data_IF_709320027936
#
_entry.id   IF_709320027936
#
_cell.length_a   1.000
_cell.length_b   1.000
_cell.length_c   1.000
_cell.angle_alpha   90.00
_cell.angle_beta   90.00
_cell.angle_gamma   90.00
#
_symmetry.space_group_name_H-M   'P 1'
#
loop_
_entity.id
_entity.type
_entity.pdbx_description
1 polymer ?
#
# COMPACT_ATOMS: atom_id res chain seq x y z
N UNK A 1 24.95 -12.91 21.55
CA UNK A 1 26.52 -12.57 21.49
C UNK A 1 26.81 -11.59 21.25
N UNK A 2 27.69 -10.18 21.96
CA UNK A 2 28.07 -9.32 21.82
C UNK A 2 28.96 -9.40 20.92
N UNK A 3 28.90 -8.15 19.66
CA UNK A 3 29.69 -8.14 18.82
C UNK A 3 31.28 -7.57 19.37
N UNK A 4 31.24 -6.93 20.66
CA UNK A 4 32.35 -6.41 21.44
C UNK A 4 33.39 -7.80 21.70
N UNK A 5 32.32 -8.56 22.37
CA UNK A 5 33.38 -9.72 22.42
C UNK A 5 34.10 -10.65 21.57
N UNK A 6 33.17 -11.02 20.06
CA UNK A 6 33.51 -11.54 18.77
C UNK A 6 35.10 -10.59 18.54
N UNK A 7 34.95 -8.95 18.53
CA UNK A 7 36.03 -8.19 18.22
C UNK A 7 37.25 -8.70 19.33
N UNK A 8 37.02 -8.88 20.48
CA UNK A 8 37.88 -8.48 21.37
C UNK A 8 38.81 -10.66 21.56
N UNK A 9 37.96 -11.42 20.92
CA UNK A 9 38.73 -12.47 20.84
C UNK A 9 39.47 -12.51 19.41
N UNK A 10 38.75 -12.06 18.32
CA UNK A 10 39.48 -11.92 17.30
C UNK A 10 41.15 -11.08 17.52
N UNK A 11 41.00 -9.78 17.84
CA UNK A 11 41.98 -9.75 18.14
C UNK A 11 43.16 -10.68 19.08
N UNK A 12 43.23 -11.39 19.76
CA UNK A 12 43.77 -11.94 20.73
C UNK A 12 43.73 -13.54 19.94
N UNK A 13 43.63 -13.51 18.77
CA UNK A 13 43.35 -14.82 18.05
C UNK A 13 45.18 -14.35 16.68
N UNK A 14 44.91 -12.73 16.77
CA UNK A 14 46.04 -11.95 15.64
C UNK A 14 47.15 -11.81 15.91
N UNK A 15 47.16 -11.72 17.24
CA UNK A 15 48.30 -11.47 18.16
C UNK A 15 49.24 -12.90 17.98
N UNK A 16 48.40 -14.03 18.23
CA UNK A 16 49.14 -15.58 18.63
C UNK A 16 49.66 -15.59 17.20
N UNK A 17 49.72 -15.40 15.75
CA UNK A 17 49.87 -15.79 14.72
C UNK A 17 51.24 -14.98 14.14
N UNK A 18 52.12 -16.19 14.11
CA UNK A 18 53.82 -15.50 13.36
C UNK A 18 54.30 -15.12 11.94
N UNK A 19 55.04 -14.48 12.41
CA UNK A 19 55.51 -13.07 10.93
C UNK A 19 55.08 -13.90 9.89
N UNK A 20 55.68 -15.08 9.56
CA UNK A 20 55.46 -15.72 8.33
C UNK A 20 53.36 -15.26 7.81
N UNK A 21 52.95 -15.78 8.66
CA UNK A 21 51.49 -16.13 8.04
C UNK A 21 50.98 -14.40 8.35
N UNK A 22 51.79 -12.98 8.60
CA UNK A 22 51.11 -11.54 8.86
C UNK A 22 50.63 -11.03 7.49
N UNK A 23 51.45 -11.66 5.87
CA UNK A 23 50.96 -11.41 4.64
C UNK A 23 49.35 -11.85 4.45
N UNK A 24 49.08 -13.35 5.00
CA UNK A 24 47.41 -13.62 4.56
C UNK A 24 46.81 -12.71 5.72
N UNK A 25 47.10 -12.31 7.02
CA UNK A 25 46.50 -11.04 7.77
C UNK A 25 46.19 -9.80 7.30
N UNK A 26 47.51 -9.26 6.77
CA UNK A 26 47.33 -8.04 6.00
C UNK A 26 46.28 -8.03 4.99
N UNK A 27 46.44 -9.31 4.25
CA UNK A 27 45.27 -9.30 2.95
C UNK A 27 43.78 -9.44 3.84
N UNK A 28 44.36 -10.19 4.27
CA UNK A 28 42.47 -10.31 5.32
C UNK A 28 41.47 -9.21 5.84
N UNK A 29 42.67 -8.61 6.65
CA UNK A 29 42.54 -6.85 7.00
C UNK A 29 41.86 -5.93 5.85
N UNK A 30 42.73 -6.23 4.84
CA UNK A 30 42.55 -5.41 3.18
C UNK A 30 40.75 -5.87 3.09
N UNK A 31 40.79 -7.46 3.41
CA UNK A 31 39.56 -7.80 2.45
C UNK A 31 38.34 -7.09 3.49
N UNK A 32 38.24 -7.23 5.34
CA UNK A 32 37.60 -6.66 6.18
C UNK A 32 37.31 -5.15 6.06
N UNK A 33 38.75 -4.50 5.84
CA UNK A 33 38.09 -3.17 5.32
C UNK A 33 37.54 -2.58 4.74
N UNK A 34 37.45 -3.48 3.14
CA UNK A 34 36.57 -3.33 2.25
C UNK A 34 35.38 -3.90 2.35
N UNK A 35 35.12 -4.82 3.30
CA UNK A 35 33.64 -4.83 2.97
C UNK A 35 32.91 -3.91 4.44
N UNK A 36 34.14 -3.44 5.45
CA UNK A 36 33.29 -2.41 6.47
C UNK A 36 32.60 -1.32 5.63
N UNK A 37 34.16 -0.79 4.15
CA UNK A 37 32.96 0.56 3.51
C UNK A 37 32.37 0.43 2.74
N UNK A 38 32.10 -1.41 2.11
CA UNK A 38 30.80 -1.25 1.52
C UNK A 38 29.37 -1.42 2.25
N UNK A 39 29.67 -1.69 3.85
CA UNK A 39 28.97 -1.79 4.86
C UNK A 39 28.13 -0.31 4.78
N UNK A 40 29.13 0.50 5.17
CA UNK A 40 28.81 1.97 5.22
C UNK A 40 27.97 2.57 4.19
N UNK A 41 28.66 2.48 2.71
CA UNK A 41 27.81 2.50 1.56
C UNK A 41 26.54 2.32 1.42
N UNK A 42 25.86 0.64 2.01
CA UNK A 42 24.77 -0.12 2.02
C UNK A 42 23.86 1.13 3.12
N UNK A 43 24.08 1.25 4.22
CA UNK A 43 24.22 2.24 4.94
C UNK A 43 23.12 3.47 4.70
N UNK A 44 24.26 4.06 4.22
CA UNK A 44 23.51 5.50 3.40
C UNK A 44 22.56 5.16 2.67
N UNK A 45 22.69 4.31 1.61
CA UNK A 45 21.42 3.90 0.74
C UNK A 45 20.56 3.08 1.29
N UNK A 46 20.34 2.68 2.03
CA UNK A 46 19.41 2.57 2.92
C UNK A 46 18.55 3.50 3.75
N UNK A 47 19.20 4.53 4.41
CA UNK A 47 18.67 5.49 4.84
C UNK A 47 18.49 6.36 3.66
N UNK A 48 18.85 6.96 2.83
CA UNK A 48 18.25 7.29 1.20
C UNK A 48 16.83 6.60 0.95
N UNK A 49 16.92 4.93 0.87
CA UNK A 49 15.26 4.32 0.76
C UNK A 49 14.30 4.45 1.76
N UNK A 50 14.76 4.79 2.66
CA UNK A 50 14.05 5.24 4.13
C UNK A 50 13.17 6.65 3.49
N UNK A 51 13.94 7.82 3.18
CA UNK A 51 13.27 9.40 2.69
C UNK A 51 12.76 8.84 1.84
N UNK A 52 13.08 8.10 0.76
CA UNK A 52 12.26 8.20 -0.16
C UNK A 52 10.91 7.61 -0.32
N UNK A 53 10.70 5.93 0.74
CA UNK A 53 9.75 5.56 1.50
C UNK A 53 8.79 6.51 1.91
N UNK A 54 9.30 7.30 2.67
CA UNK A 54 8.40 8.74 3.71
C UNK A 54 7.38 9.04 3.01
N UNK A 55 8.59 10.16 1.53
CA UNK A 55 7.95 10.59 0.68
C UNK A 55 6.80 9.81 0.10
N UNK A 56 7.01 9.09 -0.44
CA UNK A 56 6.14 8.40 -1.48
C UNK A 56 4.47 8.30 -0.10
N UNK A 57 4.57 7.50 0.65
CA UNK A 57 3.75 7.57 1.82
C UNK A 57 3.05 8.59 1.89
N UNK A 58 3.44 9.99 2.01
CA UNK A 58 3.30 11.18 2.13
C UNK A 58 2.26 11.84 0.84
N UNK A 59 2.88 11.31 -0.18
CA UNK A 59 2.18 11.94 -1.70
C UNK A 59 1.12 11.06 -1.38
N UNK A 60 1.19 9.42 -1.21
CA UNK A 60 0.04 8.62 -1.12
C UNK A 60 -1.31 8.83 0.24
N UNK A 61 -0.90 9.21 0.97
CA UNK A 61 -1.75 10.11 1.72
C UNK A 61 -2.27 11.14 1.75
N UNK A 62 -1.95 11.96 0.78
CA UNK A 62 -2.35 13.49 -0.04
C UNK A 62 -3.38 12.98 -0.87
N UNK A 63 -3.04 11.71 -1.96
CA UNK A 63 -3.90 11.73 -3.24
C UNK A 63 -4.86 10.48 -2.02
N UNK A 64 -5.03 10.03 -0.87
CA UNK A 64 -6.08 9.73 -0.44
C UNK A 64 -6.93 10.31 0.30
N UNK A 65 -6.53 11.84 0.71
CA UNK A 65 -7.02 12.71 1.59
C UNK A 65 -8.01 13.06 0.07
N UNK A 66 -7.55 13.70 -1.23
CA UNK A 66 -8.02 14.03 -2.54
C UNK A 66 -9.00 12.85 -3.26
N UNK A 67 -8.67 11.71 -2.38
CA UNK A 67 -9.89 10.66 -3.23
C UNK A 67 -11.20 10.50 -2.20
N UNK A 68 -10.63 10.49 -1.11
CA UNK A 68 -11.91 9.86 0.23
C UNK A 68 -11.88 11.27 0.78
N UNK A 69 -11.39 12.77 0.28
CA UNK A 69 -12.16 13.86 1.24
C UNK A 69 -13.71 13.92 0.26
N UNK A 70 -14.70 13.54 1.47
CA UNK A 70 -16.39 14.12 1.13
C UNK A 70 -16.92 13.41 0.19
N UNK A 71 -17.69 12.51 -0.32
CA UNK A 71 -18.86 11.52 -0.01
C UNK A 71 -19.12 11.14 1.25
N UNK A 72 -19.75 12.34 2.21
CA UNK A 72 -20.59 11.73 3.26
C UNK A 72 -21.49 11.14 3.30
N UNK A 73 -21.71 10.31 4.09
CA UNK A 73 -22.83 9.11 4.04
C UNK A 73 -24.35 10.18 3.48
N UNK A 74 -23.90 11.51 4.13
CA UNK A 74 -25.54 12.21 4.20
C UNK A 74 -25.26 12.60 2.36
N UNK A 75 -24.21 12.68 1.55
CA UNK A 75 -23.92 12.66 0.03
C UNK A 75 -24.40 11.35 -0.68
N UNK A 76 -24.16 10.18 -0.14
CA UNK A 76 -24.65 9.32 -0.01
C UNK A 76 -26.34 9.01 -0.22
N UNK A 77 -26.92 9.44 1.02
CA UNK A 77 -28.65 9.17 0.91
C UNK A 77 -29.22 10.22 -0.13
N UNK A 78 -28.67 10.99 -0.53
CA UNK A 78 -29.29 11.49 -1.77
C UNK A 78 -29.23 10.41 -2.84
N UNK A 79 -28.74 9.70 -2.61
CA UNK A 79 -28.43 8.40 -4.01
C UNK A 79 -29.86 7.37 -3.83
N UNK A 80 -29.94 7.59 -2.50
CA UNK A 80 -31.15 6.38 -2.20
C UNK A 80 -32.76 7.17 -2.45
N UNK A 81 -32.75 8.69 -2.51
CA UNK A 81 -33.74 9.71 -2.38
C UNK A 81 -33.98 9.82 -3.89
N UNK A 82 -33.43 8.82 -4.53
CA UNK A 82 -33.45 9.31 -6.07
C UNK A 82 -34.52 8.09 -7.00
N UNK A 83 -35.09 6.97 -6.17
CA UNK A 83 -35.30 5.63 -6.78
C UNK A 83 -36.92 5.16 -5.86
N UNK A 84 -37.24 4.12 -6.54
CA UNK A 84 -38.58 3.69 -5.44
C UNK A 84 -38.18 2.19 -6.28
N UNK A 85 -38.96 1.55 -5.27
CA UNK A 85 -38.65 -0.23 -5.73
C UNK A 85 -40.64 -0.51 -5.99
N UNK A 86 -40.87 -0.45 -6.85
CA UNK A 86 -42.24 -1.25 -7.43
C UNK A 86 -42.01 -2.07 -8.13
N UNK A 87 -42.68 -2.91 -8.21
CA UNK A 87 -43.44 -4.76 -8.30
C UNK A 87 -44.24 -4.26 -9.84
N UNK A 88 -43.86 -4.92 -10.87
CA UNK A 88 -44.58 -5.13 -11.59
C UNK A 88 -45.81 -6.25 -11.88
N UNK A 89 -47.00 -5.48 -12.06
CA UNK A 89 -48.29 -5.77 -11.73
C UNK A 89 -48.67 -7.67 -13.17
N UNK A 90 -47.60 -7.71 -14.00
CA UNK A 90 -47.49 -8.55 -15.04
C UNK A 90 -46.68 -9.91 -14.91
N UNK A 91 -45.63 -9.61 -13.95
CA UNK A 91 -44.92 -10.39 -13.64
C UNK A 91 -44.01 -10.60 -12.71
N UNK A 92 -44.89 -9.98 -11.52
CA UNK A 92 -44.57 -9.90 -10.18
C UNK A 92 -43.03 -9.58 -9.74
N UNK A 93 -41.80 -9.09 -10.53
CA UNK A 93 -40.67 -9.10 -9.67
C UNK A 93 -40.80 -6.92 -9.45
N UNK A 94 -39.78 -6.98 -8.69
CA UNK A 94 -39.25 -5.90 -8.16
C UNK A 94 -38.35 -5.17 -8.74
N UNK A 95 -38.68 -3.69 -9.31
CA UNK A 95 -37.96 -3.22 -9.99
C UNK A 95 -37.74 -1.85 -9.44
N UNK A 96 -36.77 -1.44 -9.71
CA UNK A 96 -36.12 0.20 -8.69
C UNK A 96 -35.86 1.07 -10.54
N UNK A 97 -36.55 2.05 -10.07
CA UNK A 97 -36.97 2.95 -11.07
C UNK A 97 -36.80 4.57 -10.47
N UNK A 98 -36.75 5.36 -11.04
CA UNK A 98 -36.24 6.89 -10.37
C UNK A 98 -37.64 7.06 -10.39
N UNK A 99 -37.61 7.80 -9.35
CA UNK A 99 -38.87 8.88 -9.16
C UNK A 99 -39.88 10.21 -9.96
N UNK A 100 -38.72 10.30 -10.69
CA UNK A 100 -39.16 11.43 -11.65
C UNK A 100 -40.04 10.52 -12.46
N UNK A 101 -39.31 9.59 -13.19
CA UNK A 101 -39.97 8.63 -14.41
C UNK A 101 -41.26 8.61 -13.91
N UNK A 102 -41.94 8.17 -12.69
CA UNK A 102 -43.16 7.72 -12.12
C UNK A 102 -43.88 9.01 -12.51
N UNK A 103 -43.34 10.47 -11.72
CA UNK A 103 -44.36 11.43 -11.90
C UNK A 103 -44.32 11.99 -13.16
N UNK A 104 -43.56 11.66 -14.15
CA UNK A 104 -43.67 12.57 -15.53
C UNK A 104 -44.96 11.23 -16.49
N UNK A 105 -45.59 10.35 -16.07
CA UNK A 105 -46.59 9.48 -16.38
C UNK A 105 -46.21 8.74 -18.16
N UNK A 106 -44.81 8.40 -17.61
CA UNK A 106 -43.66 8.07 -18.93
C UNK A 106 -44.63 6.33 -18.58
N UNK A 107 -44.80 5.69 -19.73
CA UNK A 107 -44.70 4.83 -19.64
C UNK A 107 -43.69 3.42 -19.89
N UNK A 108 -43.27 3.26 -18.67
CA UNK A 108 -41.82 2.40 -18.30
C UNK A 108 -42.94 0.55 -18.56
N UNK A 109 -41.73 0.30 -19.66
CA UNK A 109 -41.50 -1.01 -19.98
C UNK A 109 -40.82 -1.79 -18.73
N UNK A 110 -41.16 -3.09 -18.53
CA UNK A 110 -40.95 -4.23 -17.35
C UNK A 110 -39.33 -4.45 -18.01
N UNK A 111 -38.28 -4.45 -17.48
CA UNK A 111 -37.19 -5.38 -17.74
C UNK A 111 -36.80 -6.46 -18.07
N UNK A 112 -37.85 -7.16 -17.52
CA UNK A 112 -38.20 -8.33 -17.50
C UNK A 112 -39.17 -9.41 -17.54
N UNK A 113 -40.00 -8.59 -18.32
CA UNK A 113 -41.66 -8.96 -19.43
C UNK A 113 -41.87 -7.86 -20.77
N UNK A 114 -41.20 -7.05 -20.88
CA UNK A 114 -41.13 -5.97 -22.05
C UNK A 114 -42.78 -5.43 -21.85
N UNK A 115 -44.05 -5.68 -20.82
CA UNK A 115 -44.86 -4.88 -20.58
C UNK A 115 -45.01 -3.80 -20.05
N UNK A 116 -45.99 -3.12 -20.17
CA UNK A 116 -45.72 -2.14 -18.68
C UNK A 116 -46.31 -2.11 -17.41
N UNK A 117 -44.97 -1.29 -16.72
CA UNK A 117 -45.07 -1.54 -15.20
C UNK A 117 -45.98 -1.59 -14.14
N UNK A 118 -46.96 -1.04 -15.07
CA UNK A 118 -48.74 -0.36 -14.42
C UNK A 118 -49.68 -1.32 -14.39
#
# INVERSE_FOLDING_TARGET
MNFRDELENLELLLKAIPETDKKILDSFSNILKGFNNRLEEIEVNIETLQENVEFLNSDLSEIQDDLFEEVSLEDLEDFDEGFEEVTCSNCNKPIFIEKSALVNNEIIPCPFCGESIE
#
